data_IF_049712516899
#
_entry.id   IF_049712516899
#
_cell.length_a   1.000
_cell.length_b   1.000
_cell.length_c   1.000
_cell.angle_alpha   90.00
_cell.angle_beta   90.00
_cell.angle_gamma   90.00
#
_symmetry.space_group_name_H-M   'P 1'
#
loop_
_entity.id
_entity.type
_entity.pdbx_description
1 polymer ?
#
# COMPACT_ATOMS: atom_id res chain seq x y z
N UNK A 1 -0.42 4.37 16.94
CA UNK A 1 0.20 4.55 15.28
C UNK A 1 1.47 4.87 15.41
N UNK A 2 2.56 5.46 16.03
CA UNK A 2 3.98 6.11 15.80
C UNK A 2 4.51 5.05 15.71
N UNK A 3 4.28 3.77 17.14
CA UNK A 3 4.94 2.76 17.33
C UNK A 3 5.28 2.05 15.42
N UNK A 4 4.43 1.80 15.45
CA UNK A 4 3.73 0.71 13.91
C UNK A 4 4.18 1.52 12.65
N UNK A 5 4.78 3.09 12.71
CA UNK A 5 5.24 3.18 11.60
C UNK A 5 6.55 3.46 11.83
N UNK A 6 7.04 3.85 12.79
CA UNK A 6 8.80 3.69 13.58
C UNK A 6 9.44 1.93 12.89
N UNK A 7 8.05 1.06 13.32
CA UNK A 7 8.63 -0.39 13.23
C UNK A 7 8.20 -0.66 11.58
N UNK A 8 7.65 -0.47 11.01
CA UNK A 8 7.55 -0.33 9.71
C UNK A 8 8.82 0.26 8.76
N UNK A 9 9.60 1.39 8.91
CA UNK A 9 10.64 2.32 8.44
C UNK A 9 11.75 0.86 8.90
N UNK A 10 12.05 0.71 10.41
CA UNK A 10 13.03 0.11 10.72
C UNK A 10 12.89 -1.31 9.98
N UNK A 11 11.83 -2.19 9.54
CA UNK A 11 11.91 -3.40 8.70
C UNK A 11 12.32 -3.40 7.68
N UNK A 12 11.69 -2.01 6.79
CA UNK A 12 12.35 -1.71 5.32
C UNK A 12 13.12 -1.63 5.29
N UNK A 13 14.41 -0.47 6.29
CA UNK A 13 15.29 -0.65 5.89
C UNK A 13 16.71 -1.74 6.28
N UNK A 14 15.89 -1.83 7.14
CA UNK A 14 16.69 -3.63 7.14
C UNK A 14 16.85 -4.41 5.92
N UNK A 15 15.05 -4.64 5.90
CA UNK A 15 15.25 -4.73 4.13
C UNK A 15 15.96 -4.64 3.20
N UNK A 16 16.44 -3.35 2.84
CA UNK A 16 16.73 -3.02 1.79
C UNK A 16 18.38 -3.08 2.17
N UNK A 17 19.44 -3.30 3.50
CA UNK A 17 19.98 -2.88 3.66
C UNK A 17 20.58 -4.62 3.20
N UNK A 18 19.85 -5.64 3.76
CA UNK A 18 19.98 -6.76 2.80
C UNK A 18 20.39 -7.20 1.35
N UNK A 19 19.58 -6.64 0.92
CA UNK A 19 19.36 -6.74 -0.73
C UNK A 19 20.39 -5.88 -0.88
N UNK A 20 20.89 -4.57 -0.91
CA UNK A 20 21.90 -3.64 -1.34
C UNK A 20 23.27 -4.54 -0.18
N UNK A 21 23.23 -5.08 0.65
CA UNK A 21 24.36 -6.29 0.75
C UNK A 21 24.72 -7.18 0.43
N UNK A 22 23.89 -7.77 -0.45
CA UNK A 22 23.34 -9.22 -1.59
C UNK A 22 23.68 -8.72 -2.74
N UNK A 23 23.79 -7.37 -3.24
CA UNK A 23 23.79 -6.78 -4.58
C UNK A 23 24.26 -5.62 -4.90
N UNK A 24 25.08 -5.19 -4.07
CA UNK A 24 25.75 -3.59 -3.99
C UNK A 24 26.03 -3.01 -5.34
N UNK A 25 25.87 -3.42 -6.43
CA UNK A 25 25.63 -2.87 -7.70
C UNK A 25 24.55 -2.49 -8.24
N UNK A 26 23.25 -2.72 -7.33
CA UNK A 26 22.34 -2.14 -7.34
C UNK A 26 22.12 -0.41 -6.77
N UNK A 27 23.32 -0.03 -6.14
CA UNK A 27 23.49 1.30 -5.50
C UNK A 27 23.59 2.05 -7.30
N UNK A 28 24.32 2.00 -7.90
CA UNK A 28 24.44 2.62 -8.89
C UNK A 28 23.36 2.53 -10.19
N UNK A 29 22.83 1.45 -10.24
CA UNK A 29 21.48 1.39 -10.89
C UNK A 29 20.14 2.19 -10.50
N UNK A 30 20.02 2.51 -9.08
CA UNK A 30 19.44 3.40 -8.70
C UNK A 30 19.69 5.08 -8.54
N UNK A 31 21.29 4.93 -9.17
CA UNK A 31 21.71 6.26 -9.56
C UNK A 31 21.70 6.76 -10.61
N UNK A 32 21.33 5.96 -11.87
CA UNK A 32 20.89 5.78 -13.04
C UNK A 32 19.64 5.82 -13.73
N UNK A 33 19.59 6.21 -15.29
CA UNK A 33 18.28 6.21 -15.66
C UNK A 33 17.47 4.67 -16.06
N UNK A 34 17.52 4.07 -15.22
CA UNK A 34 17.19 2.66 -15.20
C UNK A 34 15.86 2.58 -14.54
N UNK A 35 14.81 2.33 -16.02
CA UNK A 35 14.00 2.04 -15.56
C UNK A 35 13.40 1.20 -16.64
N UNK A 36 11.64 0.76 -16.50
CA UNK A 36 11.11 0.26 -17.57
C UNK A 36 10.86 0.46 -19.19
N UNK A 37 10.91 -0.51 -19.48
CA UNK A 37 10.58 0.36 -21.39
C UNK A 37 9.19 0.82 -21.12
N UNK A 38 9.53 2.14 -22.27
CA UNK A 38 8.25 2.89 -22.54
C UNK A 38 6.95 1.70 -22.78
N UNK A 39 5.95 1.89 -22.47
CA UNK A 39 4.35 1.15 -22.58
C UNK A 39 3.73 2.07 -22.38
N UNK A 40 2.23 1.92 -23.76
CA UNK A 40 1.27 3.05 -23.54
C UNK A 40 0.35 2.38 -22.04
N UNK A 41 -0.07 3.27 -21.87
CA UNK A 41 -0.92 3.17 -20.61
C UNK A 41 -2.43 2.02 -20.86
N UNK A 42 -3.01 1.66 -21.97
CA UNK A 42 -3.42 0.68 -21.84
C UNK A 42 -3.04 -0.77 -22.52
N UNK A 43 -1.69 -0.65 -22.76
CA UNK A 43 -0.56 -1.95 -22.24
C UNK A 43 -0.03 -2.29 -20.81
N UNK A 44 -0.34 -1.45 -20.34
CA UNK A 44 0.15 -1.52 -18.87
C UNK A 44 -1.51 -2.03 -17.79
N UNK A 45 -2.45 -0.97 -18.51
CA UNK A 45 -3.34 -1.85 -17.77
C UNK A 45 -4.00 -3.14 -18.07
N UNK A 46 -3.47 -3.54 -19.10
CA UNK A 46 -3.89 -5.24 -19.60
C UNK A 46 -3.17 -6.04 -19.19
N UNK A 47 -1.38 -5.81 -19.11
CA UNK A 47 -0.48 -6.59 -18.69
C UNK A 47 -0.69 -6.91 -17.22
N UNK A 48 -1.31 -5.56 -16.11
CA UNK A 48 -1.69 -5.65 -15.33
C UNK A 48 -2.65 -6.83 -14.86
N UNK A 49 -4.07 -6.37 -15.51
CA UNK A 49 -4.95 -7.53 -15.49
C UNK A 49 -4.82 -9.03 -15.53
N UNK A 50 -3.75 -9.11 -16.60
CA UNK A 50 -3.09 -10.33 -16.44
C UNK A 50 -2.52 -11.43 -15.83
N UNK A 51 -1.88 -10.49 -14.90
CA UNK A 51 -0.65 -11.00 -13.69
C UNK A 51 -1.65 -11.01 -12.56
N UNK A 52 -2.39 -9.74 -11.90
CA UNK A 52 -3.02 -9.77 -10.91
C UNK A 52 -3.84 -10.90 -10.41
N UNK A 53 -4.02 -12.00 -11.83
CA UNK A 53 -5.26 -13.15 -11.90
C UNK A 53 -4.24 -14.11 -10.80
N UNK A 54 -3.37 -14.17 -10.67
CA UNK A 54 -2.65 -15.17 -9.73
C UNK A 54 -2.75 -14.88 -8.22
N UNK A 55 -2.91 -13.33 -7.86
CA UNK A 55 -2.53 -12.90 -6.62
C UNK A 55 -4.31 -12.40 -6.13
N UNK A 56 -5.09 -12.24 -6.74
CA UNK A 56 -6.68 -11.81 -6.63
C UNK A 56 -7.61 -12.70 -7.13
N UNK A 57 -8.54 -12.60 -6.64
CA UNK A 57 -10.06 -13.25 -7.77
C UNK A 57 -10.06 -12.62 -8.69
N UNK A 58 -10.83 -13.27 -10.20
CA UNK A 58 -11.70 -12.75 -11.10
C UNK A 58 -12.26 -11.62 -10.65
N UNK A 59 -12.37 -10.77 -11.85
CA UNK A 59 -13.51 -9.65 -11.69
C UNK A 59 -14.37 -10.02 -13.01
N UNK A 60 -15.86 -9.79 -13.23
CA UNK A 60 -16.86 -9.77 -14.34
C UNK A 60 -15.70 -9.21 -15.32
N UNK A 61 -16.44 -9.50 -16.82
CA UNK A 61 -15.91 -7.82 -17.36
C UNK A 61 -16.16 -6.97 -17.65
N UNK A 62 -15.05 -6.02 -17.64
CA UNK A 62 -15.46 -4.96 -17.36
C UNK A 62 -14.70 -3.94 -18.02
N UNK A 63 -16.12 -2.89 -18.74
CA UNK A 63 -15.72 -1.52 -19.37
C UNK A 63 -15.27 -0.89 -18.94
N UNK A 64 -13.95 0.03 -19.64
CA UNK A 64 -13.41 0.86 -18.87
C UNK A 64 -13.20 2.09 -19.98
N UNK A 65 -12.40 3.18 -20.12
CA UNK A 65 -11.78 3.43 -21.21
C UNK A 65 -10.70 4.78 -20.08
N UNK A 66 -9.54 4.99 -21.19
CA UNK A 66 -8.49 5.54 -20.76
C UNK A 66 -8.45 6.89 -21.19
N UNK A 67 -8.44 7.68 -20.59
CA UNK A 67 -8.30 9.26 -21.23
C UNK A 67 -7.59 10.13 -20.50
N UNK A 68 -7.20 11.47 -21.55
CA UNK A 68 -5.73 12.32 -21.16
C UNK A 68 -7.07 13.66 -20.72
N UNK A 69 -6.13 13.87 -19.42
CA UNK A 69 -6.27 15.17 -18.47
C UNK A 69 -6.65 16.23 -19.54
N UNK A 70 -7.01 17.25 -19.68
CA UNK A 70 -7.19 18.65 -20.48
C UNK A 70 -6.02 19.27 -20.44
N UNK A 71 -5.70 20.09 -21.25
CA UNK A 71 -4.22 20.64 -21.09
C UNK A 71 -4.54 21.65 -20.23
N UNK A 72 -5.52 21.94 -20.01
CA UNK A 72 -5.37 23.58 -19.36
C UNK A 72 -6.04 22.83 -17.59
N UNK A 73 -5.53 21.61 -17.48
CA UNK A 73 -5.75 21.07 -15.94
C UNK A 73 -4.58 19.85 -15.45
N UNK A 74 -4.10 20.28 -16.49
CA UNK A 74 -2.38 19.72 -16.68
C UNK A 74 -1.45 19.98 -15.14
N UNK A 75 -1.67 21.40 -14.48
CA UNK A 75 -0.92 22.18 -13.81
C UNK A 75 -1.17 21.25 -11.89
N UNK A 76 -2.52 21.19 -12.13
CA UNK A 76 -3.17 20.88 -10.72
C UNK A 76 -4.18 20.06 -11.05
N UNK A 77 -3.63 18.51 -11.59
CA UNK A 77 -4.19 17.13 -11.22
C UNK A 77 -2.87 16.34 -11.49
N UNK A 78 -3.26 14.88 -10.47
CA UNK A 78 -2.50 13.92 -10.47
C UNK A 78 -2.32 13.60 -11.39
N UNK A 79 -0.75 12.44 -11.29
CA UNK A 79 -0.05 12.09 -13.00
C UNK A 79 -1.22 11.21 -13.52
N UNK A 80 -1.86 10.37 -12.61
CA UNK A 80 -3.48 9.70 -13.11
C UNK A 80 -4.37 9.69 -11.95
N UNK A 81 -5.58 9.38 -12.10
CA UNK A 81 -6.94 8.96 -11.61
C UNK A 81 -7.89 8.58 -11.91
N UNK A 82 -8.32 7.57 -11.27
CA UNK A 82 -9.16 6.39 -11.55
C UNK A 82 -10.71 7.64 -11.23
N UNK A 83 -11.53 8.14 -12.22
CA UNK A 83 -13.08 8.53 -11.94
C UNK A 83 -14.08 7.34 -11.36
N UNK A 84 -14.35 7.43 -9.83
CA UNK A 84 -15.57 6.61 -9.98
C UNK A 84 -16.84 6.95 -10.26
N UNK A 85 -17.65 6.00 -11.09
CA UNK A 85 -18.60 6.27 -11.59
C UNK A 85 -19.87 6.75 -11.36
N UNK A 86 -20.61 7.72 -11.36
CA UNK A 86 -22.58 7.84 -10.86
C UNK A 86 -23.15 7.05 -10.24
N UNK A 87 -23.37 6.92 -9.31
CA UNK A 87 -24.05 5.60 -8.26
C UNK A 87 -25.49 5.36 -9.44
N UNK A 88 -26.19 6.29 -10.15
CA UNK A 88 -27.26 5.95 -10.75
C UNK A 88 -27.03 4.98 -12.06
N UNK A 89 -25.92 5.42 -12.81
CA UNK A 89 -25.45 4.79 -14.03
C UNK A 89 -24.67 3.43 -13.82
N UNK A 90 -23.35 3.62 -12.63
CA UNK A 90 -22.46 2.90 -12.74
C UNK A 90 -21.69 2.69 -13.67
N UNK A 91 -21.39 3.77 -14.59
CA UNK A 91 -20.32 3.84 -15.40
C UNK A 91 -20.55 5.17 -16.17
N UNK A 92 -19.53 5.71 -17.27
CA UNK A 92 -18.10 4.97 -17.30
C UNK A 92 -17.48 4.77 -16.28
N UNK A 93 -16.55 3.99 -16.39
CA UNK A 93 -15.26 3.92 -15.40
C UNK A 93 -14.10 4.85 -16.63
N UNK A 94 -13.39 5.50 -15.55
CA UNK A 94 -12.21 6.20 -16.54
C UNK A 94 -10.94 5.87 -15.63
N UNK A 95 -9.96 5.94 -16.47
CA UNK A 95 -8.87 6.29 -15.86
C UNK A 95 -8.07 7.38 -16.71
N UNK A 96 -7.55 8.29 -15.94
CA UNK A 96 -7.59 9.80 -16.74
C UNK A 96 -5.66 9.83 -16.24
N UNK A 97 -5.35 10.12 -17.11
CA UNK A 97 -3.73 10.43 -17.56
C UNK A 97 -3.44 11.30 -17.64
N UNK A 98 -2.24 12.41 -16.91
CA UNK A 98 -1.68 13.65 -17.04
C UNK A 98 -0.48 13.21 -17.88
N UNK A 99 -0.47 13.58 -19.53
CA UNK A 99 0.31 13.91 -20.01
C UNK A 99 1.82 14.55 -19.48
N UNK A 100 1.18 16.06 -18.29
CA UNK A 100 2.51 16.72 -18.73
C UNK A 100 3.45 15.89 -17.03
N UNK A 101 3.02 15.20 -16.66
CA UNK A 101 3.68 14.22 -16.04
C UNK A 101 5.00 13.70 -16.07
N UNK A 102 6.24 14.39 -15.27
CA UNK A 102 7.83 13.97 -15.92
C UNK A 102 7.91 12.50 -15.16
N UNK A 103 7.25 11.56 -14.89
CA UNK A 103 6.99 10.07 -13.89
C UNK A 103 8.25 9.37 -14.71
N UNK A 104 9.07 8.32 -14.38
CA UNK A 104 9.27 7.21 -14.80
C UNK A 104 8.25 6.17 -14.93
N UNK A 105 8.77 5.33 -16.45
CA UNK A 105 7.81 4.12 -16.92
C UNK A 105 7.62 3.30 -15.54
N UNK A 106 8.29 3.06 -14.22
CA UNK A 106 8.08 2.19 -13.30
C UNK A 106 7.30 2.62 -12.29
N UNK A 107 7.19 4.48 -12.34
CA UNK A 107 6.26 5.09 -11.36
C UNK A 107 4.87 4.56 -12.08
N UNK A 108 4.67 5.23 -13.92
CA UNK A 108 3.68 5.00 -14.50
C UNK A 108 3.06 4.04 -14.07
N UNK A 109 4.01 2.51 -14.61
CA UNK A 109 3.15 1.05 -13.80
C UNK A 109 2.83 0.84 -13.17
N UNK A 110 3.21 1.54 -12.13
CA UNK A 110 2.75 1.05 -9.95
C UNK A 110 1.49 2.39 -9.66
N UNK A 111 1.45 3.39 -10.62
CA UNK A 111 0.44 4.49 -11.00
C UNK A 111 -0.67 3.87 -10.80
N UNK A 112 -0.56 3.71 -12.41
CA UNK A 112 -1.56 2.53 -13.11
C UNK A 112 -2.26 1.16 -12.60
N UNK A 113 -1.20 0.29 -11.36
CA UNK A 113 -1.65 -0.43 -10.99
C UNK A 113 -2.47 0.04 -9.61
N UNK A 114 -2.36 1.00 -8.80
CA UNK A 114 -3.03 2.18 -8.12
C UNK A 114 -4.40 2.63 -8.59
N UNK A 115 -4.57 2.86 -9.16
CA UNK A 115 -6.13 3.27 -9.78
C UNK A 115 -6.74 2.47 -11.01
N UNK A 116 -6.07 1.34 -11.95
CA UNK A 116 -6.78 0.35 -12.38
C UNK A 116 -6.30 -1.41 -11.96
N UNK A 117 -5.70 -1.93 -12.09
CA UNK A 117 -6.19 -2.96 -11.51
C UNK A 117 -4.97 -3.78 -11.15
N UNK A 118 -4.94 -3.99 -9.58
CA UNK A 118 -6.17 -4.48 -8.96
C UNK A 118 -6.36 -3.31 -7.79
N UNK A 119 -5.55 -2.00 -8.06
CA UNK A 119 -6.42 -0.85 -7.49
C UNK A 119 -7.74 -0.29 -7.24
N UNK A 120 -8.02 0.75 -7.62
CA UNK A 120 -9.21 1.52 -7.25
C UNK A 120 -10.55 0.76 -8.39
N UNK A 121 -10.02 1.09 -9.71
CA UNK A 121 -11.19 0.46 -10.40
C UNK A 121 -11.56 -0.76 -9.95
N UNK A 122 -10.53 -1.90 -10.09
CA UNK A 122 -10.79 -3.42 -9.18
C UNK A 122 -11.37 -3.56 -8.16
N UNK A 123 -11.16 -2.38 -7.29
CA UNK A 123 -12.35 -2.69 -6.04
C UNK A 123 -13.61 -2.03 -6.17
N UNK A 124 -13.65 -0.89 -6.86
CA UNK A 124 -14.88 -0.46 -7.60
C UNK A 124 -15.73 -1.51 -8.19
N UNK A 125 -15.77 -2.05 -9.07
CA UNK A 125 -15.78 -3.16 -9.50
C UNK A 125 -16.54 -4.19 -8.87
N UNK A 126 -15.17 -4.59 -8.09
CA UNK A 126 -15.48 -5.98 -7.04
C UNK A 126 -16.55 -5.90 -6.17
N UNK A 127 -16.80 -4.85 -5.43
CA UNK A 127 -17.69 -4.49 -4.55
C UNK A 127 -19.10 -4.29 -5.67
N UNK A 128 -19.12 -3.79 -6.25
CA UNK A 128 -20.31 -3.31 -7.12
C UNK A 128 -21.22 -4.30 -6.95
N UNK A 129 -20.33 -5.33 -7.98
CA UNK A 129 -20.95 -6.93 -8.45
C UNK A 129 -21.36 -7.82 -7.22
N UNK A 130 -21.09 -7.46 -5.49
CA UNK A 130 -21.32 -7.97 -4.49
C UNK A 130 -22.95 -7.39 -3.96
N UNK A 131 -23.58 -6.24 -5.06
CA UNK A 131 -25.14 -5.70 -5.03
C UNK A 131 -25.10 -4.98 -3.62
N UNK A 132 -24.04 -4.46 -3.05
CA UNK A 132 -24.41 -3.90 -1.97
C UNK A 132 -25.50 -2.71 -1.93
N UNK A 133 -25.88 -2.50 -0.61
CA UNK A 133 -26.93 -1.39 -0.27
C UNK A 133 -26.30 -0.22 -0.81
N UNK A 134 -27.46 0.80 -1.62
CA UNK A 134 -27.09 2.15 -2.48
C UNK A 134 -26.32 3.17 -1.09
N UNK A 135 -26.87 2.97 0.41
CA UNK A 135 -25.46 3.73 1.61
C UNK A 135 -24.50 3.33 1.10
N UNK A 136 -23.70 1.89 0.98
CA UNK A 136 -22.28 1.84 1.02
C UNK A 136 -21.75 2.32 -0.12
N UNK A 137 -22.16 3.22 -0.76
CA UNK A 137 -21.36 3.93 -1.78
C UNK A 137 -21.70 5.10 -1.33
N UNK A 138 -22.27 5.91 -0.28
CA UNK A 138 -22.40 7.21 0.11
C UNK A 138 -21.69 7.35 0.90
N UNK A 139 -21.08 6.67 2.01
CA UNK A 139 -20.16 6.29 2.78
C UNK A 139 -18.68 6.18 2.94
N UNK A 140 -17.82 7.31 2.45
CA UNK A 140 -16.44 7.04 2.31
C UNK A 140 -15.75 6.34 3.35
N UNK A 141 -14.60 5.43 2.99
CA UNK A 141 -13.93 5.39 4.13
C UNK A 141 -12.21 5.75 3.47
N UNK A 142 -11.75 6.49 3.81
CA UNK A 142 -10.84 6.59 2.79
C UNK A 142 -9.39 6.13 3.65
N UNK A 143 -9.26 5.78 4.28
CA UNK A 143 -8.06 5.09 4.80
C UNK A 143 -8.16 3.46 3.94
N UNK A 144 -9.74 2.88 4.10
CA UNK A 144 -9.46 1.83 3.56
C UNK A 144 -9.57 1.70 1.86
N UNK A 145 -9.72 2.93 1.08
CA UNK A 145 -9.84 3.04 -0.19
C UNK A 145 -8.61 3.28 -0.81
N UNK A 146 -7.67 4.55 -0.24
CA UNK A 146 -6.32 4.87 -0.53
C UNK A 146 -5.40 3.70 -0.02
N UNK A 147 -5.73 3.10 1.51
CA UNK A 147 -4.92 2.23 1.87
C UNK A 147 -4.69 0.31 1.08
N UNK A 148 -5.89 0.23 0.55
CA UNK A 148 -6.15 -0.78 -0.39
C UNK A 148 -5.08 -0.54 -1.84
N UNK A 149 -5.28 0.99 -2.48
CA UNK A 149 -4.64 1.09 -3.75
C UNK A 149 -2.92 1.31 -3.17
N UNK A 150 -2.67 1.74 -2.42
CA UNK A 150 -1.51 1.64 -1.95
C UNK A 150 -1.02 0.30 -1.46
N UNK A 151 -1.56 -0.10 -0.45
CA UNK A 151 -1.09 -2.31 -0.31
C UNK A 151 -0.95 -3.09 -1.64
N UNK A 152 -1.53 -2.25 -2.91
CA UNK A 152 -1.75 -3.05 -4.03
C UNK A 152 -0.24 -2.69 -4.73
N UNK A 153 0.32 -1.46 -4.81
CA UNK A 153 1.24 -1.12 -5.09
C UNK A 153 2.41 -1.60 -5.10
N UNK A 154 2.61 -2.32 -3.93
CA UNK A 154 3.80 -3.35 -3.49
C UNK A 154 3.50 -4.83 -4.78
N UNK A 155 2.42 -4.81 -5.08
CA UNK A 155 2.43 -5.53 -6.20
C UNK A 155 2.32 -5.45 -7.34
N UNK A 156 2.00 -4.18 -7.72
CA UNK A 156 2.28 -3.33 -8.75
C UNK A 156 4.00 -3.21 -9.13
N UNK A 157 5.18 -3.12 -8.21
CA UNK A 157 6.51 -3.30 -8.32
C UNK A 157 6.74 -4.62 -8.53
N UNK A 158 6.34 -5.67 -7.92
CA UNK A 158 6.37 -6.93 -7.98
C UNK A 158 5.88 -7.91 -9.65
N UNK A 159 5.15 -7.17 -10.17
CA UNK A 159 4.86 -7.33 -11.39
C UNK A 159 5.32 -6.72 -12.46
N UNK A 160 5.71 -5.79 -11.93
CA UNK A 160 7.00 -4.60 -13.06
C UNK A 160 8.10 -5.44 -13.24
N UNK A 161 8.73 -5.75 -12.18
CA UNK A 161 9.93 -6.96 -12.47
C UNK A 161 10.02 -7.76 -14.02
N UNK A 162 8.50 -8.35 -14.31
CA UNK A 162 9.06 -9.15 -14.91
C UNK A 162 8.97 -8.24 -16.69
N UNK A 163 8.84 -7.10 -16.76
CA UNK A 163 9.22 -6.60 -17.78
C UNK A 163 10.43 -5.37 -17.85
N UNK A 164 11.32 -5.77 -16.39
CA UNK A 164 12.51 -5.23 -16.76
C UNK A 164 13.47 -6.59 -17.24
N UNK A 165 14.34 -5.89 -18.59
CA UNK A 165 15.38 -7.31 -19.46
C UNK A 165 16.72 -6.63 -18.17
N UNK A 166 16.87 -7.45 -16.73
CA UNK A 166 17.69 -7.12 -15.76
C UNK A 166 17.92 -8.33 -14.92
N UNK A 167 18.95 -9.10 -14.39
CA UNK A 167 18.71 -10.19 -14.00
C UNK A 167 18.61 -9.72 -12.30
N UNK A 168 19.09 -8.44 -12.14
CA UNK A 168 18.49 -8.05 -10.42
C UNK A 168 17.39 -6.98 -10.58
N UNK A 169 16.37 -7.04 -11.87
CA UNK A 169 15.02 -6.18 -11.68
C UNK A 169 14.46 -6.72 -10.72
N UNK A 170 14.19 -7.22 -10.04
CA UNK A 170 13.29 -7.90 -9.33
C UNK A 170 14.06 -7.47 -7.95
N UNK A 171 15.32 -7.24 -7.32
CA UNK A 171 15.59 -6.65 -6.61
C UNK A 171 15.38 -5.00 -6.27
N UNK A 172 15.75 -4.66 -7.19
CA UNK A 172 15.77 -3.04 -8.08
C UNK A 172 14.23 -2.43 -7.68
N UNK A 173 13.02 -3.18 -8.30
CA UNK A 173 11.95 -2.93 -7.71
C UNK A 173 11.66 -3.17 -6.73
N UNK A 174 11.83 -4.21 -5.57
CA UNK A 174 11.49 -4.00 -4.06
C UNK A 174 12.32 -3.03 -3.36
N UNK A 175 13.85 -2.46 -3.85
CA UNK A 175 14.24 -1.22 -3.20
C UNK A 175 13.07 -0.25 -3.54
N UNK A 176 13.02 0.30 -4.89
CA UNK A 176 12.25 1.07 -4.78
C UNK A 176 10.78 1.38 -4.31
N UNK A 177 10.27 -0.04 -3.84
CA UNK A 177 8.67 0.01 -2.98
C UNK A 177 9.33 0.07 -1.78
N UNK A 178 10.50 -0.46 -1.41
CA UNK A 178 10.52 0.26 0.18
C UNK A 178 11.41 1.20 0.46
N UNK A 179 11.69 1.76 -0.53
CA UNK A 179 11.92 3.64 -0.52
C UNK A 179 10.92 4.14 -0.41
N UNK A 180 9.26 3.92 -1.54
CA UNK A 180 8.15 4.66 -1.10
C UNK A 180 7.60 4.33 0.46
N UNK A 181 7.76 3.16 0.82
CA UNK A 181 6.86 3.16 1.90
C UNK A 181 7.28 3.25 3.18
N UNK A 182 8.88 3.66 3.40
CA UNK A 182 9.60 4.00 3.85
C UNK A 182 8.93 6.13 3.85
N UNK A 183 9.05 6.68 2.84
CA UNK A 183 8.66 7.86 2.74
C UNK A 183 6.93 7.94 3.15
N UNK A 184 6.10 7.36 2.75
CA UNK A 184 4.66 7.27 3.51
C UNK A 184 4.70 7.25 4.82
N UNK A 185 5.65 6.25 5.84
CA UNK A 185 5.73 6.46 7.17
C UNK A 185 6.17 7.94 7.46
N UNK A 186 7.59 8.45 7.19
CA UNK A 186 7.89 9.71 7.39
C UNK A 186 6.91 10.80 7.27
N UNK A 187 6.50 10.80 6.01
CA UNK A 187 5.33 12.19 6.07
C UNK A 187 4.36 11.57 6.88
N UNK A 188 3.80 10.32 7.50
CA UNK A 188 2.73 10.24 8.27
C UNK A 188 3.02 10.47 9.51
N UNK A 189 4.32 10.73 10.15
CA UNK A 189 4.83 10.74 11.03
C UNK A 189 4.91 12.33 11.13
N UNK A 190 5.59 12.94 10.08
CA UNK A 190 5.05 14.55 10.25
C UNK A 190 4.13 15.16 10.21
N UNK A 191 3.01 14.12 9.72
CA UNK A 191 1.70 14.94 9.88
C UNK A 191 1.43 14.76 11.77
N UNK A 192 2.02 13.87 12.32
CA UNK A 192 1.34 13.31 13.47
C UNK A 192 2.69 14.45 14.57
N UNK A 193 3.63 14.72 13.74
CA UNK A 193 4.77 15.59 14.79
C UNK A 193 4.08 17.11 14.66
N UNK A 194 3.75 17.70 13.06
CA UNK A 194 3.06 18.98 13.02
C UNK A 194 1.84 19.08 13.72
N UNK A 195 0.86 17.84 13.46
CA UNK A 195 -0.54 17.93 14.00
C UNK A 195 -1.39 18.19 15.49
N UNK A 196 -0.73 17.14 15.63
CA UNK A 196 -0.88 16.64 17.50
C UNK A 196 0.71 17.48 18.15
N UNK A 197 1.50 17.37 17.92
CA UNK A 197 2.64 18.07 18.87
C UNK A 197 3.33 19.72 18.33
N UNK A 198 2.22 19.47 17.42
CA UNK A 198 2.81 21.48 17.23
C UNK A 198 3.95 21.60 16.44
N UNK A 199 4.77 20.79 15.94
CA UNK A 199 6.03 20.57 15.68
C UNK A 199 5.82 22.17 14.45
N UNK A 200 7.43 22.64 14.54
CA UNK A 200 7.57 23.78 13.44
C UNK A 200 8.49 23.32 12.69
N UNK A 201 8.88 23.77 11.31
CA UNK A 201 9.51 23.45 10.28
C UNK A 201 10.41 23.28 10.62
N UNK A 202 11.49 23.56 11.83
CA UNK A 202 12.84 23.02 12.14
C UNK A 202 12.73 21.91 12.81
N UNK A 203 11.47 21.68 13.42
CA UNK A 203 11.36 19.94 14.31
C UNK A 203 11.32 19.01 13.15
N UNK A 204 10.36 19.28 11.96
CA UNK A 204 9.95 18.72 11.27
C UNK A 204 11.42 18.76 10.07
N UNK A 205 12.41 19.50 9.93
CA UNK A 205 13.92 19.20 9.37
C UNK A 205 14.41 18.53 10.12
N UNK A 206 14.76 18.17 11.65
CA UNK A 206 15.22 17.65 12.29
C UNK A 206 15.21 15.89 11.42
N UNK A 207 13.59 15.77 11.80
CA UNK A 207 13.14 14.30 11.29
C UNK A 207 13.39 13.85 9.97
N UNK A 208 12.95 15.05 8.94
CA UNK A 208 13.73 14.49 7.60
C UNK A 208 15.12 14.51 7.29
N UNK A 209 16.09 15.44 7.83
CA UNK A 209 17.30 15.25 7.29
C UNK A 209 17.93 13.67 8.25
N UNK A 210 17.46 13.23 9.16
CA UNK A 210 17.70 11.49 9.75
C UNK A 210 17.52 10.43 8.43
N UNK A 211 17.05 10.95 7.12
CA UNK A 211 16.83 10.27 5.90
C UNK A 211 16.86 11.35 4.67
N UNK A 212 18.15 12.14 4.93
CA UNK A 212 18.98 12.53 3.99
C UNK A 212 18.51 13.57 2.72
N UNK A 213 16.98 14.03 3.62
CA UNK A 213 16.13 15.25 3.02
C UNK A 213 17.04 16.40 3.19
N UNK A 214 18.15 17.34 2.88
CA UNK A 214 18.51 18.12 3.36
C UNK A 214 18.35 19.26 2.34
N UNK A 215 17.62 19.55 1.69
CA UNK A 215 17.58 20.37 0.76
C UNK A 215 16.22 21.69 1.69
N UNK A 216 16.58 22.51 1.84
CA UNK A 216 16.10 23.51 2.64
C UNK A 216 14.31 24.01 1.86
N UNK A 217 14.00 24.14 0.30
CA UNK A 217 13.17 24.07 -0.07
C UNK A 217 11.98 23.14 -0.22
N UNK A 218 12.58 21.81 -0.52
CA UNK A 218 12.13 20.62 -0.47
C UNK A 218 11.78 20.01 0.82
N UNK A 219 12.58 20.86 2.19
CA UNK A 219 11.80 20.60 3.93
C UNK A 219 10.13 21.44 3.93
N UNK A 220 10.67 23.02 2.94
CA UNK A 220 9.74 24.18 3.20
C UNK A 220 8.48 23.58 2.70
N UNK A 221 8.74 23.20 1.24
CA UNK A 221 7.22 22.39 0.73
C UNK A 221 6.81 21.30 1.16
N UNK A 222 7.70 20.45 2.17
CA UNK A 222 7.05 19.03 2.21
C UNK A 222 6.21 19.37 3.89
N UNK A 223 6.69 20.62 4.62
CA UNK A 223 6.10 20.88 5.80
C UNK A 223 5.04 21.80 5.30
N UNK A 224 4.89 22.49 4.58
CA UNK A 224 3.97 23.65 3.85
C UNK A 224 2.70 22.65 3.46
N UNK A 225 2.87 21.52 2.70
CA UNK A 225 1.37 20.74 2.28
C UNK A 225 1.40 19.58 3.44
N UNK A 226 1.91 19.59 4.18
CA UNK A 226 1.33 18.64 5.42
C UNK A 226 0.72 19.54 6.54
N UNK A 227 1.12 20.67 6.23
CA UNK A 227 -0.02 21.62 7.48
C UNK A 227 -1.02 22.15 6.71
N UNK A 228 -1.10 21.99 5.07
CA UNK A 228 -2.24 22.45 4.26
C UNK A 228 -3.25 21.58 4.13
N UNK A 229 -2.76 20.06 4.25
CA UNK A 229 -3.29 18.86 4.50
C UNK A 229 -3.25 17.91 5.39
N UNK A 230 -3.69 17.90 6.49
CA UNK A 230 -3.76 17.52 8.03
C UNK A 230 -4.22 16.00 7.59
N UNK A 231 -3.99 14.90 7.78
CA UNK A 231 -3.70 13.54 7.62
C UNK A 231 -4.24 12.91 6.22
N UNK A 232 -3.13 13.69 5.31
CA UNK A 232 -3.74 13.25 4.01
C UNK A 232 -2.18 12.25 3.99
N UNK A 233 -1.18 11.38 3.99
CA UNK A 233 -0.58 10.71 3.59
C UNK A 233 -0.77 9.47 4.95
N UNK A 234 -1.83 9.87 5.94
CA UNK A 234 -2.23 9.06 7.18
C UNK A 234 -3.05 7.93 6.26
N UNK A 235 -4.25 8.32 5.68
CA UNK A 235 -5.32 7.69 5.04
C UNK A 235 -4.35 6.83 3.75
N UNK A 236 -3.47 6.99 3.09
CA UNK A 236 -2.21 6.09 2.44
C UNK A 236 -1.49 4.76 3.75
N UNK A 237 -0.59 5.33 4.50
CA UNK A 237 0.23 4.63 4.90
C UNK A 237 -0.75 3.96 5.98
N UNK A 238 -1.26 4.69 6.80
CA UNK A 238 -2.29 3.52 7.69
C UNK A 238 -3.26 2.56 7.55
N UNK A 239 -3.44 2.77 6.29
CA UNK A 239 -4.87 2.23 5.54
C UNK A 239 -3.56 0.90 4.97
N UNK A 240 -2.41 1.15 4.39
CA UNK A 240 -1.99 0.27 3.72
C UNK A 240 -1.11 -0.81 4.50
N UNK A 241 -0.62 0.03 6.08
CA UNK A 241 -0.09 -1.17 6.93
C UNK A 241 -1.06 -2.03 7.61
N UNK A 242 -2.68 -1.51 7.84
CA UNK A 242 -3.66 -2.20 8.06
C UNK A 242 -3.87 -3.18 7.41
N UNK A 243 -4.41 -3.15 6.23
CA UNK A 243 -4.29 -4.26 5.33
C UNK A 243 -2.60 -5.26 5.34
N UNK A 244 -2.11 -4.83 5.69
CA UNK A 244 -0.38 -5.91 4.72
C UNK A 244 -0.62 -6.77 7.06
N UNK A 245 -0.97 -5.64 7.72
CA UNK A 245 -1.17 -6.66 9.28
C UNK A 245 -2.34 -7.82 9.01
N UNK A 246 -3.55 -7.37 8.57
CA UNK A 246 -4.34 -8.39 8.16
C UNK A 246 -3.96 -9.31 7.51
N UNK A 247 -3.20 -9.07 6.65
CA UNK A 247 -2.71 -10.46 5.65
C UNK A 247 -1.66 -11.05 6.64
N UNK A 248 -0.67 -10.29 7.22
CA UNK A 248 0.30 -11.32 7.99
C UNK A 248 -0.17 -11.97 9.02
N UNK A 249 -1.22 -11.68 9.44
CA UNK A 249 -1.80 -12.52 10.41
C UNK A 249 -2.63 -13.67 9.85
N UNK A 250 -3.48 -13.58 8.66
CA UNK A 250 -4.11 -14.94 7.98
C UNK A 250 -3.05 -15.87 7.56
N UNK A 251 -1.90 -15.28 6.98
CA UNK A 251 -0.75 -15.82 6.55
C UNK A 251 0.03 -17.09 7.86
N UNK A 252 -0.60 -16.38 9.50
CA UNK A 252 0.51 -16.62 10.58
C UNK A 252 -0.22 -17.95 10.59
N UNK A 253 -2.15 -17.17 10.64
CA UNK A 253 -2.74 -18.77 11.16
C UNK A 253 -3.28 -20.10 10.48
N UNK A 254 -3.15 -19.36 9.24
CA UNK A 254 -3.18 -20.93 7.68
C UNK A 254 -2.19 -21.17 7.54
N UNK A 255 -0.89 -20.56 7.50
CA UNK A 255 0.39 -21.55 6.95
C UNK A 255 0.27 -21.72 5.78
N UNK A 256 0.53 -22.86 5.46
CA UNK A 256 0.54 -23.62 4.00
C UNK A 256 -0.55 -23.72 3.43
N UNK A 257 -2.03 -23.38 4.33
CA UNK A 257 -3.12 -23.50 3.45
C UNK A 257 -3.75 -21.83 3.46
N UNK A 258 -2.92 -21.02 3.60
CA UNK A 258 -3.02 -19.29 3.45
C UNK A 258 -3.29 -19.34 1.18
N UNK A 259 -4.26 -18.90 0.94
CA UNK A 259 -4.71 -18.69 -0.01
C UNK A 259 -5.16 -17.41 -0.35
N UNK A 260 -3.49 -16.23 -1.23
CA UNK A 260 -4.25 -14.93 -1.15
C UNK A 260 -5.26 -14.55 -2.22
N UNK A 261 -5.62 -15.35 -2.77
CA UNK A 261 -6.87 -14.88 -3.81
C UNK A 261 -8.01 -15.13 -3.24
N UNK A 262 -8.52 -15.80 -1.97
CA UNK A 262 -9.38 -16.36 -1.09
C UNK A 262 -9.23 -14.95 0.36
N UNK A 263 -8.32 -14.50 0.64
CA UNK A 263 -7.91 -13.47 1.20
C UNK A 263 -8.53 -11.89 0.85
N UNK A 264 -8.09 -11.83 -0.37
CA UNK A 264 -8.03 -10.84 -1.32
C UNK A 264 -9.98 -10.42 -1.63
N UNK A 265 -10.39 -12.28 -1.65
CA UNK A 265 -11.80 -11.91 -1.82
C UNK A 265 -13.02 -11.61 -0.68
N UNK A 266 -12.61 -12.55 0.13
CA UNK A 266 -13.46 -12.19 1.29
C UNK A 266 -13.17 -10.62 2.30
N UNK A 267 -12.19 -9.97 1.56
CA UNK A 267 -11.64 -8.69 1.94
C UNK A 267 -12.69 -8.36 0.99
N UNK A 268 -12.56 -7.75 -0.09
CA UNK A 268 -13.39 -7.24 -0.90
C UNK A 268 -14.59 -7.05 -1.13
N UNK A 269 -15.40 -8.81 -0.80
CA UNK A 269 -16.95 -8.70 -0.16
C UNK A 269 -17.32 -7.96 0.80
N UNK A 270 -16.28 -7.90 1.91
CA UNK A 270 -16.93 -6.88 2.92
C UNK A 270 -16.85 -5.38 2.63
N UNK A 271 -15.91 -4.83 1.39
CA UNK A 271 -15.85 -3.37 0.82
C UNK A 271 -15.49 -2.35 2.01
N UNK A 272 -15.61 -1.45 1.51
CA UNK A 272 -15.33 0.11 2.00
C UNK A 272 -15.83 0.08 3.78
N UNK A 273 -15.34 -0.30 4.32
CA UNK A 273 -15.37 0.00 5.88
C UNK A 273 -14.14 0.52 6.45
N UNK A 274 -14.73 1.06 7.93
CA UNK A 274 -13.53 1.84 9.03
C UNK A 274 -12.66 0.19 9.26
N UNK A 275 -11.54 0.20 9.38
CA UNK A 275 -10.73 -0.91 9.70
C UNK A 275 -11.47 -1.46 11.09
N UNK A 276 -11.60 -1.18 12.38
CA UNK A 276 -12.30 -1.77 13.35
C UNK A 276 -13.19 -3.11 12.95
N UNK A 277 -13.85 -2.66 11.87
CA UNK A 277 -15.10 -3.42 11.12
C UNK A 277 -14.63 -4.43 10.56
N UNK A 278 -13.97 -4.05 9.12
CA UNK A 278 -13.10 -4.94 8.80
C UNK A 278 -12.28 -6.00 9.51
N UNK A 279 -11.60 -5.68 10.58
CA UNK A 279 -10.83 -6.80 11.29
C UNK A 279 -11.76 -7.60 11.86
N UNK A 280 -12.51 -7.26 12.61
CA UNK A 280 -13.91 -7.61 13.14
C UNK A 280 -14.27 -9.18 12.08
N UNK A 281 -14.83 -8.05 10.93
CA UNK A 281 -15.39 -9.49 10.30
C UNK A 281 -14.60 -10.10 9.38
N UNK A 282 -13.40 -10.26 9.17
CA UNK A 282 -12.29 -11.11 8.71
C UNK A 282 -11.68 -11.79 9.94
N UNK A 283 -11.68 -11.51 10.54
CA UNK A 283 -11.63 -12.75 12.07
C UNK A 283 -12.54 -13.77 12.27
N UNK A 284 -14.06 -12.94 12.05
CA UNK A 284 -14.52 -14.08 12.23
C UNK A 284 -14.86 -15.17 10.73
N UNK A 285 -14.07 -14.58 10.22
CA UNK A 285 -14.02 -15.83 8.88
C UNK A 285 -13.22 -16.48 8.81
N UNK A 286 -11.90 -16.21 9.55
CA UNK A 286 -10.90 -16.64 9.85
C UNK A 286 -10.75 -18.24 10.79
N UNK A 287 -11.52 -17.52 11.62
CA UNK A 287 -12.10 -18.58 12.63
C UNK A 287 -12.99 -20.03 11.74
N UNK A 288 -13.86 -19.10 11.11
CA UNK A 288 -14.87 -20.89 10.29
C UNK A 288 -13.77 -21.49 9.41
N UNK A 289 -12.81 -21.02 9.23
CA UNK A 289 -12.07 -21.60 7.65
C UNK A 289 -11.17 -22.55 9.12
N UNK A 290 -10.10 -22.58 10.43
CA UNK A 290 -9.49 -23.20 11.18
C UNK A 290 -10.39 -23.99 11.78
N UNK A 291 -11.65 -23.94 12.06
CA UNK A 291 -12.58 -24.80 12.68
C UNK A 291 -13.17 -25.97 11.89
N UNK A 292 -12.95 -25.76 10.17
CA UNK A 292 -13.33 -26.70 9.49
C UNK A 292 -12.28 -27.30 9.31
N UNK A 293 -11.13 -26.75 9.13
CA UNK A 293 -9.70 -28.21 9.35
C UNK A 293 -9.11 -28.93 10.24
N UNK A 294 -9.98 -28.69 11.88
CA UNK A 294 -9.81 -28.78 12.99
C UNK A 294 -11.25 -29.98 13.24
N UNK A 295 -12.18 -29.82 12.41
CA UNK A 295 -13.58 -30.62 12.32
C UNK A 295 -13.14 -32.09 11.22
N UNK A 296 -12.28 -31.89 10.60
CA UNK A 296 -11.66 -33.21 9.80
C UNK A 296 -10.11 -34.08 10.52
N UNK A 297 -10.01 -33.43 11.30
CA UNK A 297 -8.91 -34.21 12.39
C UNK A 297 -8.97 -34.09 13.22
N UNK A 298 -10.55 -34.26 13.92
CA UNK A 298 -10.92 -34.67 15.49
C UNK A 298 -10.84 -36.05 15.37
N UNK A 299 -9.47 -36.29 15.90
CA UNK A 299 -9.36 -36.95 17.01
C UNK A 299 -7.78 -36.32 17.43
N UNK A 300 -7.74 -36.27 19.00
CA UNK A 300 -6.80 -35.86 19.79
C UNK A 300 -6.58 -34.17 20.25
N UNK A 301 -7.23 -34.17 21.49
CA UNK A 301 -6.38 -33.23 22.59
C UNK A 301 -6.66 -31.59 22.53
N UNK A 302 -7.99 -31.33 22.97
CA UNK A 302 -8.22 -30.18 24.22
C UNK A 302 -6.77 -29.70 24.74
N UNK A 303 -6.28 -28.49 24.02
CA UNK A 303 -4.94 -27.95 25.26
C UNK A 303 -4.98 -26.43 24.44
N UNK A 304 -5.29 -26.16 23.31
CA UNK A 304 -4.87 -25.25 22.41
C UNK A 304 -6.09 -23.84 22.68
N UNK A 305 -6.79 -23.80 23.56
CA UNK A 305 -7.94 -22.65 24.30
C UNK A 305 -7.02 -21.24 25.16
N UNK A 306 -5.55 -21.97 25.40
CA UNK A 306 -5.05 -20.88 26.31
C UNK A 306 -4.01 -19.94 25.95
N UNK A 307 -3.52 -20.37 24.16
CA UNK A 307 -2.37 -19.71 24.24
C UNK A 307 -2.25 -18.09 23.05
N UNK A 308 -3.81 -17.77 22.99
CA UNK A 308 -3.81 -16.86 22.76
C UNK A 308 -3.53 -15.14 22.84
N UNK A 309 -3.22 -15.63 24.21
CA UNK A 309 -3.23 -14.19 25.08
C UNK A 309 -1.81 -14.00 25.19
N UNK A 310 -0.81 -14.48 25.32
CA UNK A 310 0.61 -14.42 25.90
C UNK A 310 2.01 -14.50 24.66
N UNK A 311 1.32 -13.92 23.51
CA UNK A 311 2.46 -13.67 22.48
C UNK A 311 2.97 -12.28 22.33
N UNK A 312 2.95 -11.64 23.09
CA UNK A 312 3.10 -10.29 22.97
C UNK A 312 4.61 -10.35 24.05
N UNK A 313 5.75 -9.91 23.49
CA UNK A 313 7.10 -9.93 24.13
C UNK A 313 7.71 -10.87 23.45
N UNK A 314 8.45 -10.89 22.59
CA UNK A 314 10.32 -11.23 22.55
C UNK A 314 10.90 -10.96 21.31
N UNK A 315 11.00 -10.43 21.02
CA UNK A 315 12.39 -9.66 20.14
C UNK A 315 12.98 -8.68 20.58
N UNK A 316 13.25 -8.31 21.00
CA UNK A 316 13.92 -6.73 21.29
C UNK A 316 15.67 -7.15 21.69
N UNK A 317 16.62 -6.68 20.57
CA UNK A 317 18.03 -6.30 21.22
C UNK A 317 18.97 -5.94 20.35
N UNK A 318 18.13 -5.68 19.17
CA UNK A 318 19.51 -4.51 17.75
C UNK A 318 18.84 -3.76 16.89
N UNK A 319 17.10 -3.16 17.71
CA UNK A 319 16.86 -2.28 17.32
C UNK A 319 16.87 -0.98 17.31
N UNK A 320 17.64 -0.75 18.90
CA UNK A 320 17.62 0.06 19.92
C UNK A 320 18.74 0.97 19.34
N UNK A 321 19.63 1.61 18.81
CA UNK A 321 20.20 2.49 18.66
C UNK A 321 20.04 3.64 17.13
N UNK A 322 19.56 3.27 16.36
CA UNK A 322 18.59 3.96 15.33
C UNK A 322 16.88 4.08 16.14
N UNK A 323 16.40 3.27 16.74
CA UNK A 323 14.98 3.68 16.96
C UNK A 323 15.40 4.86 18.60
N UNK A 324 16.16 4.67 19.11
CA UNK A 324 16.20 5.55 19.98
C UNK A 324 16.59 7.21 19.85
N UNK A 325 17.30 7.59 18.34
CA UNK A 325 17.18 8.89 17.75
C UNK A 325 15.35 9.12 17.37
N UNK A 326 15.13 8.28 17.06
CA UNK A 326 13.55 8.46 16.05
C UNK A 326 12.92 8.65 17.68
N UNK A 327 13.06 7.70 18.82
CA UNK A 327 12.43 8.23 19.71
C UNK A 327 12.10 9.58 20.98
N UNK A 328 13.61 9.87 20.57
CA UNK A 328 14.05 11.41 20.93
C UNK A 328 13.22 12.73 20.33
N UNK A 329 12.76 12.66 19.06
CA UNK A 329 12.40 13.12 18.31
C UNK A 329 10.70 13.77 18.74
N UNK A 330 10.43 12.31 19.35
CA UNK A 330 9.02 12.48 19.79
C UNK A 330 8.76 12.97 21.17
N UNK A 331 9.84 13.10 22.11
CA UNK A 331 9.87 13.65 23.32
C UNK A 331 9.76 14.98 23.53
#
# INVERSE_FOLDING_TARGET
>A
MQKRLAGQIAADMNNAQKILKQNPSLLRKLNSHFDLPEMEPQDILTALCQKTGKDFPALPETDYTVRYVHRSMQEYLSPAFYLTPPLDTRTPNIIYINPSDQRSNLELFTTLSHEGFPGHLYQTIFFGNTEPSDIRYLITSSGYIEGWATYIESYGYQYASNYLDDNDGSDYVCLTWLNRSINLCIYSLLDIGIHYYGWSQDEAARLLKLFGITNTNAISEIYQYIVETPANYLKYCWGYLCFLDLKTEWQTVLGNNFNPKAFHQYLLEIGPVQFPVLQKYMQKHLQKLTVKENGHSAAVNSDTKRRCSYLHLLLFSVIIKKSLQFQQCFR
#
